data_IF_557892002069
#
_entry.id   IF_557892002069
#
_cell.length_a   1.000
_cell.length_b   1.000
_cell.length_c   1.000
_cell.angle_alpha   90.00
_cell.angle_beta   90.00
_cell.angle_gamma   90.00
#
_symmetry.space_group_name_H-M   'P 1'
#
loop_
_entity.id
_entity.type
_entity.pdbx_description
1 polymer ?
#
# COMPACT_ATOMS: atom_id res chain seq x y z
N UNK A 1 16.53 7.81 7.65
CA UNK A 1 16.31 6.46 6.51
C UNK A 1 15.49 5.52 6.49
N UNK A 2 16.20 4.75 7.90
CA UNK A 2 15.28 3.83 8.23
C UNK A 2 14.28 3.88 8.28
N UNK A 3 13.26 4.67 9.26
CA UNK A 3 11.43 5.00 9.16
C UNK A 3 11.27 4.44 7.86
N UNK A 4 11.46 5.15 6.79
CA UNK A 4 11.06 4.72 5.36
C UNK A 4 10.82 3.14 4.93
N UNK A 5 11.98 2.57 5.13
CA UNK A 5 12.34 1.14 4.74
C UNK A 5 11.01 0.05 5.26
N UNK A 6 11.23 0.98 6.93
CA UNK A 6 9.82 -0.08 7.81
C UNK A 6 8.66 -0.30 7.37
N UNK A 7 7.99 0.85 6.95
CA UNK A 7 6.73 1.23 6.54
C UNK A 7 6.19 0.30 4.94
N UNK A 8 7.50 0.02 3.83
CA UNK A 8 7.57 -0.56 2.89
C UNK A 8 7.38 -2.08 3.29
N UNK A 9 7.96 -2.49 3.77
CA UNK A 9 8.60 -4.08 4.78
C UNK A 9 7.19 -3.90 5.05
N UNK A 10 6.31 -3.40 6.27
CA UNK A 10 5.05 -3.58 6.69
C UNK A 10 4.01 -3.50 5.69
N UNK A 11 3.92 -2.83 4.40
CA UNK A 11 2.89 -2.98 3.89
C UNK A 11 2.76 -4.19 2.98
N UNK A 12 4.00 -4.46 2.52
CA UNK A 12 4.13 -5.42 2.16
C UNK A 12 3.99 -6.82 2.70
N UNK A 13 4.16 -7.09 4.16
CA UNK A 13 3.99 -8.19 4.93
C UNK A 13 2.50 -8.04 5.24
N UNK A 14 1.62 -6.88 5.06
CA UNK A 14 0.09 -6.58 5.39
C UNK A 14 -0.09 -6.86 4.34
N UNK A 15 0.10 -6.57 2.92
CA UNK A 15 -0.56 -7.54 1.70
C UNK A 15 -0.38 -8.68 1.31
N UNK A 16 0.68 -9.39 1.88
CA UNK A 16 1.28 -10.91 1.83
C UNK A 16 0.00 -11.54 2.96
N UNK A 17 -0.50 -11.12 4.08
CA UNK A 17 -1.21 -12.05 4.50
C UNK A 17 -2.92 -11.63 4.64
N UNK A 18 -3.10 -10.61 3.18
CA UNK A 18 -4.84 -10.46 3.03
C UNK A 18 -5.02 -10.35 1.94
N UNK A 19 -3.77 -10.49 0.76
CA UNK A 19 -3.58 -10.36 -0.17
C UNK A 19 -4.03 -8.88 -1.51
N UNK A 20 -5.65 -8.46 -0.56
CA UNK A 20 -5.82 -7.31 -1.67
C UNK A 20 -6.10 -5.97 0.09
N UNK A 21 -5.69 -5.14 -0.23
CA UNK A 21 -6.25 -4.09 0.84
C UNK A 21 -6.54 -2.59 0.26
N UNK A 22 -7.51 -1.82 0.48
CA UNK A 22 -7.29 -0.41 0.34
C UNK A 22 -6.45 0.76 0.87
N UNK A 23 -5.99 1.45 0.14
CA UNK A 23 -4.76 2.40 0.68
C UNK A 23 -5.34 2.84 2.02
N UNK A 24 -7.27 2.83 2.39
CA UNK A 24 -7.42 3.54 3.47
C UNK A 24 -6.95 2.28 4.53
N UNK A 25 -7.73 0.87 4.24
CA UNK A 25 -7.44 0.04 4.93
C UNK A 25 -5.45 -0.07 5.78
N UNK A 26 -5.16 0.42 4.79
CA UNK A 26 -3.65 0.19 4.83
C UNK A 26 -2.89 1.29 6.16
N UNK A 27 -3.52 2.53 5.39
CA UNK A 27 -2.84 3.66 6.04
C UNK A 27 -3.60 3.09 7.91
N UNK A 28 -4.49 2.69 8.19
CA UNK A 28 -5.25 2.18 9.27
C UNK A 28 -4.39 0.97 9.71
N UNK A 29 -4.01 0.38 9.30
CA UNK A 29 -2.74 -1.07 9.97
C UNK A 29 -1.67 -0.38 10.50
N UNK A 30 -0.89 0.29 9.36
CA UNK A 30 0.58 0.99 9.42
C UNK A 30 0.35 2.24 10.49
N UNK A 31 -0.43 2.43 11.14
CA UNK A 31 -0.67 3.62 12.07
C UNK A 31 -0.01 4.37 11.43
N UNK A 32 0.20 5.34 10.31
CA UNK A 32 1.09 6.08 9.87
C UNK A 32 0.03 7.55 10.03
N UNK A 33 0.86 8.24 10.32
CA UNK A 33 -0.33 9.56 11.13
C UNK A 33 -0.74 10.68 9.05
N UNK A 34 0.82 10.37 8.45
CA UNK A 34 0.79 11.66 7.07
C UNK A 34 0.38 10.75 6.15
N UNK A 35 -0.81 11.32 5.27
CA UNK A 35 -1.01 10.85 3.88
C UNK A 35 -0.08 10.55 3.17
N UNK A 36 1.01 11.59 2.69
CA UNK A 36 2.39 11.45 1.41
C UNK A 36 3.20 10.73 1.82
N UNK A 37 3.33 10.13 3.21
CA UNK A 37 4.59 9.05 3.51
C UNK A 37 4.01 7.55 2.80
N UNK A 38 2.49 7.76 2.87
CA UNK A 38 1.82 5.77 2.16
C UNK A 38 1.73 6.51 0.90
N UNK A 39 1.44 7.40 0.67
CA UNK A 39 0.95 7.58 -1.07
C UNK A 39 3.16 7.28 -1.60
N UNK A 40 3.94 8.15 -0.96
CA UNK A 40 5.03 8.14 -1.86
C UNK A 40 5.63 6.25 -1.19
N UNK A 41 5.45 5.34 -0.47
CA UNK A 41 5.69 4.38 -0.21
C UNK A 41 4.70 3.55 -1.01
N UNK A 42 3.85 3.58 -1.40
CA UNK A 42 2.82 2.61 -2.58
C UNK A 42 3.59 3.37 -3.80
N UNK A 43 3.67 4.26 -4.00
CA UNK A 43 4.21 4.95 -5.66
C UNK A 43 5.81 3.90 -5.72
N UNK A 44 6.58 4.23 -4.53
CA UNK A 44 7.80 3.72 -4.92
C UNK A 44 7.94 1.99 -5.12
N UNK A 45 6.78 1.41 -4.02
CA UNK A 45 6.47 -0.09 -4.40
C UNK A 45 5.87 -0.62 -5.54
N UNK A 46 5.26 0.44 -6.36
CA UNK A 46 4.18 0.09 -7.80
C UNK A 46 5.76 0.01 -8.60
N UNK A 47 6.23 1.21 -8.09
CA UNK A 47 7.37 1.57 -10.02
C UNK A 47 8.92 0.13 -9.55
N UNK A 48 8.53 -0.38 -8.17
CA UNK A 48 9.70 -1.11 -8.38
C UNK A 48 8.80 -2.76 -8.55
N UNK A 49 7.55 -2.41 -9.05
CA UNK A 49 7.20 -3.93 -9.83
C UNK A 49 6.62 -4.87 -8.41
N UNK A 50 6.70 -4.61 -7.37
CA UNK A 50 5.96 -5.43 -5.76
C UNK A 50 4.55 -5.30 -5.92
N UNK A 51 3.91 -4.12 -6.50
CA UNK A 51 2.85 -4.23 -6.29
C UNK A 51 2.34 -3.81 -7.61
N UNK A 52 0.46 -3.74 -7.39
CA UNK A 52 -0.26 -3.23 -8.33
C UNK A 52 -1.09 -2.22 -7.52
N UNK A 53 -1.60 -1.19 -8.14
CA UNK A 53 -2.85 -0.26 -7.74
C UNK A 53 -3.28 -0.18 -8.42
N UNK A 54 -5.02 -0.35 -8.31
CA UNK A 54 -5.99 -0.19 -9.20
C UNK A 54 -7.42 0.20 -8.20
N UNK A 55 -7.98 1.51 -8.96
CA UNK A 55 -9.50 1.81 -9.06
C UNK A 55 -10.37 0.75 -8.73
N UNK A 56 -11.20 1.07 -8.03
CA UNK A 56 -12.42 0.05 -7.49
C UNK A 56 -13.39 1.10 -8.46
N UNK A 57 -14.11 0.63 -8.96
CA UNK A 57 -15.26 0.54 -9.94
C UNK A 57 -16.84 0.82 -8.83
N UNK A 58 -16.22 1.80 -7.72
CA UNK A 58 -17.53 2.28 -6.53
C UNK A 58 -17.59 3.79 -6.67
N UNK A 59 -18.69 4.11 -6.24
CA UNK A 59 -19.59 5.83 -6.41
C UNK A 59 -18.01 6.44 -6.11
N UNK A 60 -17.10 6.24 -5.55
CA UNK A 60 -15.86 6.98 -4.40
C UNK A 60 -14.72 6.94 -5.08
N UNK A 61 -14.17 6.19 -6.13
CA UNK A 61 -13.49 6.10 -6.51
C UNK A 61 -12.24 5.11 -5.47
N UNK A 62 -12.41 4.31 -5.61
CA UNK A 62 -11.50 3.88 -3.87
C UNK A 62 -10.35 3.01 -4.46
N UNK A 63 -9.03 2.87 -4.00
CA UNK A 63 -8.18 2.61 -4.61
C UNK A 63 -7.74 1.12 -3.91
N UNK A 64 -7.18 0.00 -4.52
CA UNK A 64 -7.31 -1.17 -3.96
C UNK A 64 -5.65 -1.47 -4.11
N UNK A 65 -4.77 -2.15 -3.43
CA UNK A 65 -3.48 -2.28 -3.52
C UNK A 65 -3.22 -3.83 -3.25
N UNK A 66 -3.04 -4.55 -4.37
CA UNK A 66 -2.37 -5.71 -4.12
C UNK A 66 -0.83 -6.59 -4.44
N UNK A 67 0.05 -7.23 -3.86
CA UNK A 67 1.26 -7.76 -4.55
C UNK A 67 1.23 -8.07 -5.76
N UNK A 68 2.01 -8.23 -7.09
CA UNK A 68 2.39 -8.98 -7.91
C UNK A 68 2.69 -10.36 -7.51
N UNK A 69 1.74 -11.31 -8.02
CA UNK A 69 2.42 -12.99 -8.26
C UNK A 69 3.94 -12.51 -8.79
N UNK A 70 4.98 -13.25 -7.94
CA UNK A 70 6.40 -13.17 -8.65
C UNK A 70 5.83 -14.88 -9.47
#
# INVERSE_FOLDING_TARGET
>A
MLKSDELKLKIIELLSSHQILTIGKIKKLTKTPHHYTISNALEFLEKVEIIEIKEKKDKLGSKIVKLKDN
#
